data_IF_175831728289
#
_entry.id   IF_175831728289
#
_cell.length_a   1.000
_cell.length_b   1.000
_cell.length_c   1.000
_cell.angle_alpha   90.00
_cell.angle_beta   90.00
_cell.angle_gamma   90.00
#
_symmetry.space_group_name_H-M   'P 1'
#
loop_
_entity.id
_entity.type
_entity.pdbx_description
1 polymer ?
#
# COMPACT_ATOMS: atom_id res chain seq x y z
N UNK A 1 8.92 13.72 13.96
CA UNK A 1 7.61 12.51 14.53
C UNK A 1 7.74 12.71 12.89
N UNK A 2 7.96 11.42 12.38
CA UNK A 2 7.80 11.27 10.84
C UNK A 2 6.46 11.59 10.56
N UNK A 3 5.84 12.41 9.16
CA UNK A 3 4.62 12.22 8.49
C UNK A 3 3.89 11.01 8.02
N UNK A 4 3.82 10.06 8.29
CA UNK A 4 3.61 8.38 7.82
C UNK A 4 2.21 8.59 6.60
N UNK A 5 1.76 9.66 6.90
CA UNK A 5 0.64 9.84 5.64
C UNK A 5 0.91 10.72 4.88
N UNK A 6 2.48 11.10 4.15
CA UNK A 6 3.26 11.24 3.07
C UNK A 6 3.65 10.67 2.39
N UNK A 7 3.65 9.07 2.72
CA UNK A 7 3.51 7.65 1.80
C UNK A 7 2.21 6.81 0.88
N UNK A 8 0.48 7.91 1.20
CA UNK A 8 -0.64 7.80 1.04
C UNK A 8 -0.62 8.65 -0.43
N UNK A 9 -1.53 8.35 -1.31
CA UNK A 9 -2.10 9.17 -2.61
C UNK A 9 -3.86 8.55 -2.86
N UNK A 10 -4.19 9.80 -2.86
CA UNK A 10 -5.66 9.38 -3.02
C UNK A 10 -5.89 10.12 -4.39
N UNK A 11 -6.41 9.35 -5.49
CA UNK A 11 -6.49 9.47 -6.90
C UNK A 11 -7.92 9.47 -7.16
N UNK A 12 -9.13 9.42 -7.37
CA UNK A 12 -10.30 9.55 -8.06
C UNK A 12 -10.07 8.43 -9.44
N UNK A 13 -9.03 8.85 -10.25
CA UNK A 13 -9.00 7.66 -11.09
C UNK A 13 -7.95 6.43 -10.72
N UNK A 14 -7.52 6.69 -9.72
CA UNK A 14 -6.92 5.20 -9.44
C UNK A 14 -7.62 4.31 -8.08
N UNK A 15 -7.24 2.86 -8.85
CA UNK A 15 -8.23 2.51 -7.72
C UNK A 15 -9.87 2.59 -7.12
N UNK A 16 -10.29 3.35 -7.86
CA UNK A 16 -11.97 3.73 -7.64
C UNK A 16 -11.36 5.07 -6.05
N UNK A 17 -10.44 5.61 -6.20
CA UNK A 17 -10.46 6.86 -5.50
C UNK A 17 -9.81 6.14 -3.77
N UNK A 18 -9.81 4.98 -3.47
CA UNK A 18 -9.59 4.52 -2.52
C UNK A 18 -7.65 4.53 -2.17
N UNK A 19 -7.48 4.83 -0.95
CA UNK A 19 -6.20 5.31 -0.39
C UNK A 19 -5.22 4.46 -1.14
N UNK A 20 -4.44 5.06 -2.16
CA UNK A 20 -3.24 3.79 -2.44
C UNK A 20 -1.47 4.55 -1.81
N UNK A 21 -0.25 3.52 -1.41
CA UNK A 21 0.50 3.77 -1.68
C UNK A 21 0.88 4.50 -2.89
N UNK A 22 2.20 5.89 -2.71
CA UNK A 22 2.08 6.72 -3.61
C UNK A 22 3.02 6.03 -4.61
N UNK A 23 2.38 6.04 -5.86
CA UNK A 23 3.10 5.73 -7.06
C UNK A 23 2.68 4.05 -7.51
N UNK A 24 2.10 3.91 -6.51
CA UNK A 24 1.56 2.29 -6.27
C UNK A 24 0.10 2.67 -6.97
N UNK A 25 -0.85 1.10 -7.52
CA UNK A 25 -2.27 0.82 -7.15
C UNK A 25 -2.21 -0.22 -6.21
N UNK A 26 -1.91 0.06 -5.35
CA UNK A 26 -1.26 -0.66 -4.21
C UNK A 26 -2.64 -0.18 -3.22
N UNK A 27 -3.39 -0.72 -2.73
CA UNK A 27 -4.10 -0.24 -1.58
C UNK A 27 -4.01 -0.01 -0.42
N UNK A 28 -4.06 0.74 0.93
CA UNK A 28 -3.37 0.56 1.79
C UNK A 28 -4.84 -0.23 2.66
N UNK A 29 -5.42 -0.97 2.68
CA UNK A 29 -6.21 -1.71 3.02
C UNK A 29 -5.91 -3.01 2.21
N UNK A 30 -5.50 -3.59 1.28
CA UNK A 30 -4.51 -4.68 0.85
C UNK A 30 -3.46 -4.89 1.76
N UNK A 31 -2.53 -3.93 1.66
CA UNK A 31 -1.25 -3.98 2.39
C UNK A 31 -1.71 -4.89 4.35
N UNK A 32 -2.76 -3.75 4.31
CA UNK A 32 -3.35 -4.07 6.04
C UNK A 32 -3.82 -5.82 5.81
N UNK A 33 -4.19 -5.84 5.42
CA UNK A 33 -5.25 -7.71 4.85
C UNK A 33 -4.01 -8.52 4.97
N UNK A 34 -3.23 -8.02 3.91
CA UNK A 34 -1.65 -9.32 4.43
C UNK A 34 -0.98 -9.26 5.20
N UNK A 35 -0.76 -8.42 6.07
CA UNK A 35 0.03 -7.80 7.52
C UNK A 35 -1.05 -8.45 8.81
N UNK A 36 -2.17 -8.50 8.08
CA UNK A 36 -3.45 -9.45 9.16
C UNK A 36 -3.43 -10.72 9.19
N UNK A 37 -3.47 -11.28 7.80
CA UNK A 37 -2.77 -12.68 7.18
C UNK A 37 -1.70 -13.07 8.06
N UNK A 38 -0.75 -12.49 8.46
CA UNK A 38 0.45 -13.09 8.75
C UNK A 38 1.69 -12.96 8.01
N UNK A 39 1.33 -12.30 6.63
CA UNK A 39 2.97 -12.19 5.87
C UNK A 39 3.32 -10.73 6.05
N UNK A 40 4.88 -11.04 6.70
CA UNK A 40 5.89 -10.25 6.41
C UNK A 40 6.61 -9.44 5.60
N UNK A 41 6.58 -8.08 5.79
CA UNK A 41 7.53 -6.92 5.14
C UNK A 41 8.38 -7.64 3.73
N UNK A 42 8.87 -8.77 4.05
CA UNK A 42 9.93 -9.06 3.42
C UNK A 42 8.73 -9.86 1.96
N UNK A 43 8.23 -10.80 2.95
CA UNK A 43 7.47 -11.62 1.81
C UNK A 43 6.45 -10.81 0.99
N UNK A 44 5.78 -9.78 1.28
CA UNK A 44 5.08 -8.83 1.02
C UNK A 44 5.42 -7.68 0.05
N UNK A 45 7.03 -7.43 -0.01
CA UNK A 45 8.32 -6.92 -1.18
C UNK A 45 8.17 -7.99 -2.16
N UNK A 46 8.54 -9.24 -1.81
CA UNK A 46 9.26 -9.94 -2.62
C UNK A 46 7.79 -10.44 -3.55
N UNK A 47 6.55 -10.76 -3.33
CA UNK A 47 5.41 -11.20 -4.09
C UNK A 47 5.16 -9.72 -4.66
N UNK A 48 5.32 -8.31 -4.26
CA UNK A 48 5.34 -7.35 -5.22
C UNK A 48 6.40 -6.58 -5.17
N UNK A 49 7.22 -6.70 -6.10
CA UNK A 49 8.85 -5.43 -6.42
C UNK A 49 8.06 -5.26 -7.31
N UNK A 50 7.87 -3.51 -6.00
CA UNK A 50 7.44 -2.66 -6.91
C UNK A 50 8.77 -1.93 -7.08
N UNK A 51 8.88 -1.65 -7.90
CA UNK A 51 9.71 -0.34 -7.96
C UNK A 51 10.21 1.06 -7.80
#
# INVERSE_FOLDING_TARGET
>A
MENLLARVTLNPAVSQGKPTLRNMRFTVAQLLELLAAGMTNQEILADYPYQ
#
